data_IF_546086949778
#
_entry.id   IF_546086949778
#
_cell.length_a   1.000
_cell.length_b   1.000
_cell.length_c   1.000
_cell.angle_alpha   90.00
_cell.angle_beta   90.00
_cell.angle_gamma   90.00
#
_symmetry.space_group_name_H-M   'P 1'
#
loop_
_entity.id
_entity.type
_entity.pdbx_description
1 polymer ?
#
# COMPACT_ATOMS: atom_id res chain seq x y z
N UNK A 1 0.77 -13.24 -27.86
CA UNK A 1 0.32 -12.24 -27.89
C UNK A 1 -0.11 -12.30 -26.24
N UNK A 2 0.30 -11.60 -25.04
CA UNK A 2 0.08 -12.39 -23.55
C UNK A 2 0.46 -10.83 -22.67
N UNK A 3 0.96 -9.54 -22.89
CA UNK A 3 1.24 -8.40 -22.00
C UNK A 3 0.25 -7.83 -21.62
N UNK A 4 -1.58 -8.00 -21.47
CA UNK A 4 -2.23 -7.92 -20.89
C UNK A 4 -3.07 -8.47 -19.60
N UNK A 5 -2.59 -9.36 -19.38
CA UNK A 5 -3.47 -10.41 -18.32
C UNK A 5 -2.76 -9.93 -16.70
N UNK A 6 -0.91 -8.77 -17.11
CA UNK A 6 -0.87 -8.97 -15.59
C UNK A 6 -1.02 -7.60 -15.21
N UNK A 7 -1.25 -6.46 -15.93
CA UNK A 7 -1.56 -5.24 -15.87
C UNK A 7 -2.75 -5.23 -14.92
N UNK A 8 -4.07 -6.12 -15.48
CA UNK A 8 -5.23 -6.35 -14.94
C UNK A 8 -4.79 -6.29 -13.54
N UNK A 9 -4.46 -7.83 -12.98
CA UNK A 9 -4.09 -8.37 -12.15
C UNK A 9 -3.33 -7.18 -10.78
N UNK A 10 -2.37 -6.13 -11.58
CA UNK A 10 -1.65 -5.50 -10.89
C UNK A 10 -2.58 -4.39 -9.79
N UNK A 11 -3.53 -3.77 -11.01
CA UNK A 11 -4.41 -2.95 -10.38
C UNK A 11 -5.96 -3.35 -9.34
N UNK A 12 -6.40 -4.62 -10.02
CA UNK A 12 -7.15 -5.62 -9.34
C UNK A 12 -6.78 -5.36 -7.90
N UNK A 13 -5.40 -6.37 -7.57
CA UNK A 13 -4.50 -5.84 -6.13
C UNK A 13 -4.39 -4.79 -5.94
N UNK A 14 -4.05 -4.09 -6.16
CA UNK A 14 -4.69 -2.24 -5.78
C UNK A 14 -5.70 -2.16 -5.04
N UNK A 15 -6.65 -2.24 -6.24
CA UNK A 15 -7.92 -1.50 -5.86
C UNK A 15 -8.41 -2.46 -4.40
N UNK A 16 -7.48 -4.19 -3.96
CA UNK A 16 -8.40 -5.01 -3.01
C UNK A 16 -7.58 -4.22 -2.14
N UNK A 17 -6.77 -4.33 -1.85
CA UNK A 17 -5.59 -3.30 -0.94
C UNK A 17 -6.52 -2.42 -0.32
N UNK A 18 -6.38 -1.11 -1.26
CA UNK A 18 -6.81 0.11 -0.53
C UNK A 18 -8.57 -0.26 -0.17
N UNK A 19 -9.13 -0.86 -0.43
CA UNK A 19 -10.78 -0.96 -0.25
C UNK A 19 -10.27 -2.29 1.22
N UNK A 20 -9.05 -2.50 1.66
CA UNK A 20 -9.11 -3.46 2.60
C UNK A 20 -10.07 -2.82 4.01
N UNK A 21 -10.53 -3.39 4.90
CA UNK A 21 -11.15 -3.33 6.03
C UNK A 21 -10.04 -3.42 7.06
N UNK A 22 -9.39 -3.78 6.95
CA UNK A 22 -8.17 -3.78 7.70
C UNK A 22 -7.16 -2.44 7.44
N UNK A 23 -6.96 -2.18 6.39
CA UNK A 23 -6.00 -0.98 5.85
C UNK A 23 -6.95 0.18 6.14
N UNK A 24 -8.64 0.03 6.14
CA UNK A 24 -9.50 1.50 6.45
C UNK A 24 -9.12 1.39 8.15
N UNK A 25 -9.52 0.54 8.93
CA UNK A 25 -9.52 0.39 9.88
C UNK A 25 -7.96 0.78 10.99
N UNK A 26 -6.76 1.22 10.15
CA UNK A 26 -5.68 1.55 10.11
C UNK A 26 -5.62 3.12 10.04
N UNK A 27 -5.98 3.82 8.76
CA UNK A 27 -6.47 4.77 8.64
C UNK A 27 -7.09 5.43 9.74
N UNK A 28 -8.54 4.85 10.37
CA UNK A 28 -8.48 5.31 11.83
C UNK A 28 -7.94 5.46 13.17
N UNK A 29 -7.27 4.37 12.80
CA UNK A 29 -6.56 4.28 14.68
C UNK A 29 -5.27 5.24 14.37
N UNK A 30 -5.00 5.80 12.90
CA UNK A 30 -3.52 6.68 13.26
C UNK A 30 -4.28 8.36 12.76
N UNK A 31 -5.57 7.93 12.80
CA UNK A 31 -6.11 9.56 12.26
C UNK A 31 -5.79 10.50 13.41
N UNK A 32 -5.63 11.21 14.68
CA UNK A 32 -4.98 11.60 15.17
C UNK A 32 -3.25 12.31 14.71
N UNK A 33 -3.04 11.33 14.46
CA UNK A 33 -1.42 11.31 13.69
C UNK A 33 -1.48 12.37 12.30
N UNK A 34 -2.71 11.79 11.47
CA UNK A 34 -2.61 12.18 10.02
C UNK A 34 -3.27 13.98 10.24
N UNK A 35 -4.10 14.07 11.71
CA UNK A 35 -4.50 15.58 11.61
C UNK A 35 -3.36 16.39 11.59
N UNK A 36 -2.87 16.05 12.82
CA UNK A 36 -1.29 16.35 13.39
C UNK A 36 -0.53 16.96 12.22
N UNK A 37 -0.07 16.12 10.94
CA UNK A 37 0.53 16.16 10.25
C UNK A 37 0.41 16.57 8.50
N UNK A 38 -0.89 17.25 8.86
CA UNK A 38 -1.66 17.19 7.65
C UNK A 38 -1.63 16.66 6.59
N UNK A 39 -1.97 15.27 6.50
CA UNK A 39 -2.06 13.95 5.89
C UNK A 39 -3.72 13.83 5.80
N UNK A 40 -3.75 14.20 4.25
CA UNK A 40 -5.25 13.91 4.15
C UNK A 40 -5.95 12.26 3.98
N UNK A 41 -4.84 11.33 3.33
CA UNK A 41 -5.23 10.22 2.93
C UNK A 41 -3.92 9.58 3.32
N UNK A 42 -4.85 7.98 3.95
CA UNK A 42 -3.29 7.27 4.16
C UNK A 42 -2.52 6.78 2.99
N UNK A 43 -3.25 7.03 1.79
CA UNK A 43 -2.21 6.70 0.27
C UNK A 43 -1.22 7.68 0.00
N UNK A 44 -1.56 9.28 0.49
CA UNK A 44 -0.55 9.87 0.49
C UNK A 44 0.96 9.49 0.87
N UNK A 45 1.12 8.34 1.87
CA UNK A 45 2.22 8.25 2.70
C UNK A 45 3.32 7.35 1.67
N UNK A 46 2.58 6.54 0.43
CA UNK A 46 3.50 5.66 0.09
C UNK A 46 2.66 5.43 -1.62
N UNK A 47 3.90 4.51 -2.35
CA UNK A 47 3.41 4.54 -3.77
C UNK A 47 3.80 3.25 -3.51
N UNK A 48 2.24 2.01 -3.92
CA UNK A 48 2.79 0.58 -4.79
C UNK A 48 3.12 0.99 -6.50
N UNK A 49 4.11 0.52 -6.65
CA UNK A 49 5.37 0.09 -7.74
C UNK A 49 5.74 -1.27 -8.02
N UNK A 50 4.50 -1.39 -9.02
CA UNK A 50 4.59 -2.45 -9.91
C UNK A 50 6.30 -3.12 -9.75
N UNK A 51 7.15 -4.08 -9.21
CA UNK A 51 8.39 -5.28 -9.82
C UNK A 51 7.92 -5.56 -10.69
N UNK A 52 9.13 -5.08 -11.78
CA UNK A 52 8.73 -5.86 -13.18
C UNK A 52 10.04 -7.19 -12.50
N UNK A 53 10.01 -8.30 -12.10
CA UNK A 53 10.86 -9.19 -11.29
C UNK A 53 10.78 -10.34 -11.92
N UNK A 54 10.85 -10.49 -13.24
CA UNK A 54 11.26 -12.53 -13.97
C UNK A 54 10.04 -13.05 -13.43
N UNK A 55 8.50 -12.79 -13.86
CA UNK A 55 7.70 -13.48 -13.69
C UNK A 55 6.41 -13.60 -12.37
N UNK A 56 7.73 -12.67 -11.29
CA UNK A 56 6.37 -12.90 -10.07
C UNK A 56 6.10 -11.68 -10.29
N UNK A 57 5.16 -11.71 -10.11
CA UNK A 57 3.66 -10.52 -9.74
C UNK A 57 3.83 -9.90 -8.67
N UNK A 58 5.04 -9.46 -8.34
CA UNK A 58 5.09 -8.21 -7.06
C UNK A 58 5.39 -6.61 -6.95
N UNK A 59 4.46 -6.18 -6.03
CA UNK A 59 5.17 -4.64 -6.06
C UNK A 59 5.94 -4.57 -5.19
N UNK A 60 6.69 -3.00 -5.24
CA UNK A 60 7.34 -2.37 -4.29
C UNK A 60 6.53 -1.46 -3.34
N UNK A 61 6.86 -1.03 -1.90
CA UNK A 61 5.67 -0.40 -1.44
C UNK A 61 6.80 0.75 -1.33
N UNK A 62 6.74 2.15 -1.54
CA UNK A 62 7.85 2.98 -1.35
C UNK A 62 7.11 4.14 -0.51
N UNK A 63 7.46 4.66 0.48
CA UNK A 63 7.20 5.10 1.43
C UNK A 63 7.72 6.92 0.78
N UNK A 64 6.39 7.94 0.46
CA UNK A 64 7.07 9.23 -0.24
C UNK A 64 7.47 10.17 0.77
N UNK A 65 7.11 9.92 2.53
CA UNK A 65 7.17 11.03 3.27
C UNK A 65 8.68 11.14 3.60
N UNK A 66 9.35 12.07 3.55
CA UNK A 66 10.85 11.81 4.55
C UNK A 66 9.95 12.11 6.02
N UNK A 67 9.07 12.09 6.46
CA UNK A 67 8.69 12.53 7.87
C UNK A 67 8.88 10.85 8.22
N UNK A 68 9.39 10.97 9.82
CA UNK A 68 9.32 9.92 10.42
C UNK A 68 7.75 9.17 10.75
N UNK A 69 7.33 8.09 10.36
CA UNK A 69 6.17 8.03 10.50
C UNK A 69 6.39 6.50 10.86
N UNK A 70 5.52 6.55 12.07
CA UNK A 70 5.66 5.86 13.01
C UNK A 70 5.86 4.72 12.96
N UNK A 71 6.51 3.59 13.43
CA UNK A 71 6.88 2.39 12.82
C UNK A 71 5.97 1.40 13.36
N UNK A 72 4.91 1.53 14.05
CA UNK A 72 3.52 0.17 14.14
C UNK A 72 2.84 1.12 12.89
N UNK A 73 2.35 2.24 12.23
CA UNK A 73 2.11 2.55 11.51
C UNK A 73 2.60 2.00 9.95
N UNK A 74 3.88 2.02 9.94
CA UNK A 74 4.79 1.54 8.46
C UNK A 74 4.32 -0.22 8.98
N UNK A 75 4.43 -0.72 10.26
CA UNK A 75 4.50 -2.01 10.16
C UNK A 75 2.83 -2.70 10.03
N UNK A 76 1.93 -2.08 10.01
CA UNK A 76 0.59 -2.60 10.01
C UNK A 76 -0.05 -2.25 8.47
N UNK A 77 0.59 -1.51 7.50
CA UNK A 77 0.17 -1.20 6.40
C UNK A 77 0.98 -2.31 5.63
N UNK A 78 2.59 -2.55 6.07
CA UNK A 78 3.36 -3.63 5.16
C UNK A 78 2.50 -4.91 5.87
N UNK A 79 1.47 -5.07 6.61
CA UNK A 79 1.38 -6.45 6.77
C UNK A 79 0.19 -6.77 5.88
N UNK A 80 -0.64 -6.06 5.97
CA UNK A 80 -1.84 -5.38 4.88
C UNK A 80 -1.22 -5.56 3.42
N UNK A 81 -0.55 -5.24 3.08
CA UNK A 81 0.34 -5.01 2.01
C UNK A 81 1.07 -6.46 1.19
N UNK A 82 1.41 -6.90 2.08
CA UNK A 82 2.17 -8.19 1.98
C UNK A 82 0.96 -9.88 1.21
N UNK A 83 -0.06 -9.66 2.19
CA UNK A 83 -1.31 -10.52 1.63
C UNK A 83 -1.36 -10.49 0.16
N UNK A 84 -1.40 -9.01 -0.32
CA UNK A 84 -2.02 -8.87 -1.69
C UNK A 84 -0.88 -9.17 -2.47
N UNK A 85 0.79 -8.45 -2.34
CA UNK A 85 1.77 -8.36 -3.19
C UNK A 85 2.84 -9.26 -2.85
N UNK A 86 2.70 -10.51 -1.51
CA UNK A 86 4.31 -10.90 -1.88
C UNK A 86 3.54 -12.81 -1.39
N UNK A 87 2.34 -12.52 -1.51
CA UNK A 87 2.04 -14.03 -1.90
C UNK A 87 2.40 -15.10 -2.78
#
# INVERSE_FOLDING_TARGET
MEEHADKSNHQDRVFAFINDKEFAAIGQRFEPFFELHKIEVIFDLFDVVQSDSCGNNTAKLIWKTQRDLPIELKKAIIDVYSRYFQN
#
